data_IF_908946898217
#
_entry.id   IF_908946898217
#
_cell.length_a   1.000
_cell.length_b   1.000
_cell.length_c   1.000
_cell.angle_alpha   90.00
_cell.angle_beta   90.00
_cell.angle_gamma   90.00
#
_symmetry.space_group_name_H-M   'P 1'
#
loop_
_entity.id
_entity.type
_entity.pdbx_description
1 polymer ?
#
# COMPACT_ATOMS: atom_id res chain seq x y z
N UNK A 1 9.88 5.21 25.94
CA UNK A 1 9.57 4.19 25.00
C UNK A 1 8.36 5.13 24.13
N UNK A 2 8.94 5.35 23.11
CA UNK A 2 7.77 5.60 22.22
C UNK A 2 6.90 4.76 21.36
N UNK A 3 5.60 4.98 21.99
CA UNK A 3 4.49 4.07 21.24
C UNK A 3 4.48 3.44 20.44
N UNK A 4 4.21 2.15 20.18
CA UNK A 4 4.03 1.38 18.11
C UNK A 4 3.39 2.05 17.33
N UNK A 5 3.20 2.03 16.47
CA UNK A 5 2.86 2.98 15.32
C UNK A 5 1.37 2.20 15.31
N UNK A 6 0.30 2.85 15.60
CA UNK A 6 -1.30 2.54 15.46
C UNK A 6 -1.06 1.66 13.71
N UNK A 7 -2.54 1.11 13.44
CA UNK A 7 -2.78 0.61 12.08
C UNK A 7 -3.63 0.68 11.94
N UNK A 8 -4.39 1.45 10.84
CA UNK A 8 -5.75 1.82 9.98
C UNK A 8 -5.94 1.48 9.03
N UNK A 9 -7.14 1.06 8.81
CA UNK A 9 -7.64 0.78 7.53
C UNK A 9 -8.20 2.33 6.67
N UNK A 10 -7.52 1.95 5.58
CA UNK A 10 -7.76 3.21 4.68
C UNK A 10 -8.67 2.94 2.86
N UNK A 11 -8.85 4.00 2.60
CA UNK A 11 -9.84 3.68 0.77
C UNK A 11 -9.15 5.33 0.50
N UNK A 12 -9.12 5.22 -1.13
CA UNK A 12 -9.19 6.47 -1.57
C UNK A 12 -10.24 7.13 -1.34
N UNK A 13 -10.27 8.44 -1.63
CA UNK A 13 -10.54 9.42 -1.34
C UNK A 13 -10.24 10.93 -0.40
N UNK A 14 -10.66 11.71 -0.68
CA UNK A 14 -10.35 13.37 0.14
C UNK A 14 -10.29 12.83 1.65
N UNK A 15 -11.10 12.12 2.33
CA UNK A 15 -11.26 12.21 3.76
C UNK A 15 -9.57 11.67 4.08
N UNK A 16 -8.87 10.84 3.37
CA UNK A 16 -7.36 10.90 3.14
C UNK A 16 -6.59 11.55 2.58
N UNK A 17 -6.89 12.28 2.24
CA UNK A 17 -5.86 13.34 1.39
C UNK A 17 -4.62 13.24 1.81
N UNK A 18 -4.43 13.76 2.83
CA UNK A 18 -2.64 13.79 3.68
C UNK A 18 -2.46 12.41 3.59
N UNK A 19 -2.71 11.23 4.10
CA UNK A 19 -2.04 10.09 4.03
C UNK A 19 -2.09 8.83 2.64
N UNK A 20 -3.21 9.86 1.40
CA UNK A 20 -2.15 9.52 -0.36
C UNK A 20 -1.26 10.29 -0.47
N UNK A 21 -0.96 11.76 0.07
CA UNK A 21 0.30 12.10 -0.26
C UNK A 21 1.07 11.35 0.53
N UNK A 22 1.08 11.32 1.88
CA UNK A 22 2.62 10.44 2.39
C UNK A 22 2.70 9.39 1.80
N UNK A 23 1.73 8.60 1.38
CA UNK A 23 2.07 6.83 0.60
C UNK A 23 2.76 7.15 -0.90
N UNK A 24 1.56 7.96 -1.27
CA UNK A 24 2.83 8.50 -2.97
C UNK A 24 4.16 8.53 -3.12
N UNK A 25 4.66 9.83 -1.80
CA UNK A 25 5.82 10.01 -1.47
C UNK A 25 6.80 9.03 -1.28
N UNK A 26 6.09 8.24 -0.14
CA UNK A 26 6.49 6.99 0.34
C UNK A 26 7.10 5.67 -1.08
N UNK A 27 6.04 5.66 -1.79
CA UNK A 27 6.24 4.59 -2.77
C UNK A 27 7.51 5.25 -3.45
N UNK A 28 7.33 6.43 -3.93
CA UNK A 28 8.14 7.02 -4.73
C UNK A 28 9.80 7.01 -4.23
N UNK A 29 10.11 6.83 -2.99
CA UNK A 29 11.24 6.92 -1.81
C UNK A 29 11.33 5.28 -2.10
N UNK A 30 10.47 4.17 -2.25
CA UNK A 30 10.86 3.07 -2.20
C UNK A 30 11.38 2.28 -3.77
N UNK A 31 11.49 3.66 -5.11
CA UNK A 31 11.53 2.66 -5.85
C UNK A 31 13.38 2.53 -5.88
N UNK A 32 13.66 1.49 -6.84
CA UNK A 32 12.39 0.30 -7.32
C UNK A 32 11.95 -0.70 -6.71
N UNK A 33 12.02 -0.74 -5.80
CA UNK A 33 11.98 -1.96 -4.94
C UNK A 33 10.56 -2.08 -5.23
N UNK A 34 9.50 -1.05 -4.82
CA UNK A 34 7.94 -0.72 -5.49
C UNK A 34 7.89 -0.44 -7.00
N UNK A 35 7.06 -0.39 -7.76
CA UNK A 35 6.95 -0.03 -8.48
C UNK A 35 6.61 2.11 -8.99
N UNK A 36 7.28 2.43 -9.93
CA UNK A 36 6.84 3.95 -9.95
C UNK A 36 5.23 4.24 -9.90
N UNK A 37 4.88 5.24 -9.63
CA UNK A 37 3.89 5.84 -9.98
C UNK A 37 3.47 7.02 -10.71
N UNK A 38 3.29 7.42 -12.08
CA UNK A 38 3.26 8.46 -12.38
C UNK A 38 2.51 10.00 -11.85
N UNK A 39 1.67 9.76 -11.20
CA UNK A 39 0.96 10.18 -10.36
C UNK A 39 0.45 9.76 -9.06
N UNK A 40 -0.48 10.89 -8.17
CA UNK A 40 -1.35 10.47 -7.31
C UNK A 40 -2.86 10.16 -7.24
N UNK A 41 -2.94 10.36 -8.92
CA UNK A 41 -4.29 9.82 -9.47
C UNK A 41 -4.25 7.93 -9.78
N UNK A 42 -3.03 8.00 -9.95
CA UNK A 42 -2.71 6.50 -9.83
C UNK A 42 -2.37 5.58 -8.91
N UNK A 43 -2.39 6.14 -8.27
CA UNK A 43 -2.19 5.92 -7.11
C UNK A 43 -3.93 5.33 -6.39
N UNK A 44 -4.36 6.41 -6.14
CA UNK A 44 -5.90 6.55 -6.53
C UNK A 44 -6.51 5.26 -7.02
N UNK A 45 -6.37 5.24 -8.03
CA UNK A 45 -7.03 3.92 -8.78
C UNK A 45 -6.09 2.91 -8.57
N UNK A 46 -5.03 3.04 -8.19
CA UNK A 46 -5.22 1.52 -7.18
C UNK A 46 -5.41 1.19 -6.21
N UNK A 47 -5.73 2.06 -5.02
CA UNK A 47 -6.44 2.04 -4.00
C UNK A 47 -7.80 1.66 -4.25
N UNK A 48 -8.68 1.93 -5.35
CA UNK A 48 -9.96 1.48 -5.77
C UNK A 48 -10.19 0.17 -6.42
N UNK A 49 -9.48 -0.21 -6.64
CA UNK A 49 -8.93 -2.04 -7.67
C UNK A 49 -8.71 -2.72 -6.16
N UNK A 50 -8.19 -2.11 -5.11
CA UNK A 50 -7.62 -3.07 -3.74
C UNK A 50 -8.99 -2.89 -2.81
N UNK A 51 -8.70 -4.23 -1.73
CA UNK A 51 -9.78 -4.62 -1.19
C UNK A 51 -9.17 -4.59 0.40
N UNK A 52 -7.93 -4.50 0.68
CA UNK A 52 -7.64 -4.62 2.12
C UNK A 52 -6.24 -3.85 2.08
N UNK A 53 -6.03 -2.43 2.66
CA UNK A 53 -5.38 -1.72 2.85
C UNK A 53 -5.00 -1.59 4.54
N UNK A 54 -3.88 -0.99 4.81
CA UNK A 54 -3.53 -0.66 5.84
C UNK A 54 -2.05 0.50 6.35
N UNK A 55 -2.32 1.42 6.64
CA UNK A 55 -1.23 2.38 7.41
C UNK A 55 -0.95 2.37 8.45
N UNK A 56 0.49 2.10 8.64
CA UNK A 56 0.85 2.34 9.95
C UNK A 56 1.28 4.27 10.50
N UNK A 57 0.49 4.26 11.37
CA UNK A 57 0.48 5.82 12.08
C UNK A 57 2.02 5.95 13.06
N UNK A 58 2.95 6.70 13.37
CA UNK A 58 3.28 7.32 14.12
C UNK A 58 2.77 8.74 14.28
N UNK A 59 2.21 8.86 15.47
CA UNK A 59 2.03 10.38 16.08
C UNK A 59 1.18 11.09 14.94
N UNK A 60 0.17 10.25 13.92
CA UNK A 60 -0.76 10.21 13.15
C UNK A 60 0.31 10.63 11.84
N UNK A 61 1.72 10.41 11.54
CA UNK A 61 2.45 10.43 10.48
C UNK A 61 2.19 8.74 10.10
N UNK A 62 2.40 9.12 8.43
CA UNK A 62 2.40 7.67 7.83
C UNK A 62 4.06 7.06 7.70
N UNK A 63 3.97 5.95 8.37
CA UNK A 63 5.58 5.26 8.66
C UNK A 63 5.43 4.24 8.27
N UNK A 64 4.54 3.55 7.73
CA UNK A 64 4.13 2.68 6.48
C UNK A 64 3.12 2.28 6.03
N UNK A 65 2.74 1.57 4.76
CA UNK A 65 1.76 1.41 3.98
C UNK A 65 1.82 -0.49 3.29
N UNK A 66 0.45 -0.60 3.31
CA UNK A 66 0.24 -1.90 2.35
C UNK A 66 -1.49 -1.98 1.76
N UNK A 67 -0.88 -2.21 0.47
CA UNK A 67 -1.66 -2.27 -0.92
C UNK A 67 -2.16 -4.08 -0.77
N UNK A 68 -3.16 -4.35 -0.68
CA UNK A 68 -3.83 -5.91 -1.31
C UNK A 68 -5.00 -5.93 -2.02
N UNK A 69 -4.68 -6.60 -3.53
CA UNK A 69 -6.20 -6.61 -3.84
C UNK A 69 -6.46 -8.05 -3.67
N UNK A 70 -7.97 -8.46 -4.08
CA UNK A 70 -8.76 -9.77 -4.48
C UNK A 70 -8.37 -10.21 -5.45
N UNK A 71 -9.00 -11.60 -5.85
CA UNK A 71 -8.86 -12.07 -7.38
C UNK A 71 -9.97 -11.36 -8.16
N UNK A 72 -9.89 -11.15 -9.56
CA UNK A 72 -10.85 -10.61 -10.60
C UNK A 72 -10.96 -8.79 -10.38
N UNK A 73 -9.83 -8.64 -9.97
CA UNK A 73 -9.67 -7.40 -10.51
C UNK A 73 -8.96 -7.00 -11.83
N UNK A 74 -9.12 -5.76 -12.29
CA UNK A 74 -8.72 -5.39 -13.94
C UNK A 74 -6.91 -5.18 -13.60
N UNK A 75 -6.48 -5.27 -12.29
CA UNK A 75 -5.01 -5.10 -12.08
C UNK A 75 -4.19 -5.65 -13.06
N UNK A 76 -3.23 -4.78 -13.51
CA UNK A 76 -2.31 -5.34 -14.72
C UNK A 76 -1.02 -5.75 -14.72
N UNK A 77 -0.62 -6.58 -13.42
CA UNK A 77 0.77 -6.76 -13.16
C UNK A 77 0.58 -8.79 -13.51
N UNK A 78 1.34 -8.84 -14.19
CA UNK A 78 1.90 -10.14 -14.72
C UNK A 78 2.21 -11.50 -13.60
N UNK A 79 3.02 -10.83 -12.49
CA UNK A 79 2.56 -11.52 -11.15
C UNK A 79 1.23 -11.87 -10.68
N UNK A 80 0.40 -10.87 -10.47
CA UNK A 80 -1.09 -10.90 -10.41
C UNK A 80 -1.66 -11.89 -11.73
N UNK A 81 -1.54 -11.31 -12.45
CA UNK A 81 -2.12 -12.63 -13.64
C UNK A 81 -1.51 -13.95 -13.35
N UNK A 82 -0.60 -14.24 -13.10
CA UNK A 82 0.26 -15.70 -12.81
C UNK A 82 -0.48 -15.83 -11.77
N UNK A 83 -0.88 -15.47 -10.35
CA UNK A 83 -1.80 -15.98 -9.47
C UNK A 83 -3.14 -15.90 -10.00
N UNK A 84 -3.43 -15.29 -10.56
CA UNK A 84 -5.33 -15.47 -11.11
C UNK A 84 -5.43 -16.44 -12.22
N UNK A 85 -4.39 -17.19 -12.76
CA UNK A 85 -4.64 -18.38 -13.39
C UNK A 85 -4.62 -19.38 -12.84
N UNK A 86 -3.98 -19.79 -11.41
CA UNK A 86 -3.66 -20.56 -10.77
C UNK A 86 -4.49 -20.61 -9.50
N UNK A 87 -4.86 -19.48 -8.96
CA UNK A 87 -5.50 -19.90 -7.49
C UNK A 87 -6.95 -19.47 -8.14
N UNK A 88 -8.03 -20.26 -7.53
CA UNK A 88 -9.21 -19.61 -7.50
C UNK A 88 -9.95 -18.08 -6.15
N UNK A 89 -8.95 -18.35 -5.43
CA UNK A 89 -9.32 -17.01 -4.30
C UNK A 89 -8.11 -17.19 -3.49
N UNK A 90 -7.35 -15.93 -3.49
CA UNK A 90 -6.45 -15.35 -2.89
C UNK A 90 -6.37 -14.10 -2.45
N UNK A 91 -5.60 -13.36 -1.67
CA UNK A 91 -5.15 -11.82 -1.07
C UNK A 91 -3.80 -11.93 -1.50
N UNK A 92 -3.52 -10.64 -2.74
CA UNK A 92 -2.41 -10.40 -3.71
C UNK A 92 -1.88 -9.38 -2.88
N UNK A 93 -0.57 -9.19 -2.19
CA UNK A 93 0.22 -8.15 -1.74
C UNK A 93 0.65 -7.64 -3.15
N UNK A 94 0.15 -6.43 -3.26
CA UNK A 94 0.82 -5.40 -4.38
C UNK A 94 1.85 -4.62 -3.69
N UNK A 95 2.12 -4.21 -3.08
CA UNK A 95 3.27 -2.93 -2.40
C UNK A 95 3.03 -3.18 -0.85
N UNK A 96 4.45 -3.17 -0.43
CA UNK A 96 4.24 -3.06 1.12
C UNK A 96 6.00 -2.31 1.35
N UNK A 97 5.73 -0.99 2.32
CA UNK A 97 6.38 -0.16 2.55
C UNK A 97 6.77 0.40 3.73
N UNK A 98 7.91 0.16 4.59
CA UNK A 98 8.07 0.70 5.80
C UNK A 98 9.31 1.83 5.44
N UNK A 99 9.25 2.95 6.51
CA UNK A 99 9.63 4.42 6.56
C UNK A 99 11.22 4.10 7.03
N UNK A 100 12.45 4.35 6.61
CA UNK A 100 13.54 3.17 6.60
C UNK A 100 13.85 3.65 8.48
N UNK A 101 13.23 4.57 9.08
CA UNK A 101 13.63 4.85 10.62
C UNK A 101 12.98 3.77 11.05
N UNK A 102 12.03 3.16 10.59
CA UNK A 102 10.36 2.25 11.26
C UNK A 102 11.01 0.59 11.07
N UNK A 103 11.82 0.34 9.96
CA UNK A 103 12.26 -0.82 9.78
C UNK A 103 12.92 -1.69 10.60
N UNK A 104 13.41 -2.75 10.64
CA UNK A 104 13.90 -3.64 12.11
C UNK A 104 12.94 -3.90 13.33
N UNK A 105 11.57 -3.05 13.41
CA UNK A 105 10.75 -3.04 14.40
C UNK A 105 9.96 -3.62 14.95
N UNK A 106 9.57 -4.78 13.70
CA UNK A 106 8.87 -5.96 13.55
C UNK A 106 7.24 -5.26 13.20
N UNK A 107 7.35 -4.10 12.39
CA UNK A 107 6.32 -3.55 11.56
C UNK A 107 6.32 -4.22 10.30
N UNK A 108 7.09 -4.90 9.75
CA UNK A 108 6.55 -5.99 7.97
C UNK A 108 6.94 -7.15 8.18
#
# INVERSE_FOLDING_TARGET
MTALPTLEQFHSGEQNRQWLNEIYDMNQANTPNVGSLDSIEDLEQLISLSTYNLVALDQGAVVGFIICLREGTSYGSENYKFFLNKLKKFLYVDRVCIKKGYRRAGLG
#
